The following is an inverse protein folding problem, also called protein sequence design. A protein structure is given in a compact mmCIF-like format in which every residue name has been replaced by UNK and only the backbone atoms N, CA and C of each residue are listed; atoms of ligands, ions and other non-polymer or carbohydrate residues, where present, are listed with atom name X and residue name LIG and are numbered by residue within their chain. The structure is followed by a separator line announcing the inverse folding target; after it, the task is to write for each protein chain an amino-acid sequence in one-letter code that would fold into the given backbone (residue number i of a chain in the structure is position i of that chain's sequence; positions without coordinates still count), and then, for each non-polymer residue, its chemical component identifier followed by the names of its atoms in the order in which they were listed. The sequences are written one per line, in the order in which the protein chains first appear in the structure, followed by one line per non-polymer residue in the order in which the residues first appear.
data_IF_717613411485
#
_entry.id   IF_717613411485
#
_cell.length_a   1.000
_cell.length_b   1.000
_cell.length_c   1.000
_cell.angle_alpha   90.00
_cell.angle_beta   90.00
_cell.angle_gamma   90.00
#
_symmetry.space_group_name_H-M   'P 1'
#
loop_
_entity.id
_entity.type
_entity.pdbx_description
1 polymer ?
#
# COMPACT_ATOMS: atom_id res chain seq x y z
N UNK A 1 -27.52 48.13 -4.74
CA UNK A 1 -26.28 48.96 -4.15
C UNK A 1 -25.36 48.24 -3.22
N UNK A 2 -26.48 47.86 -1.86
CA UNK A 2 -25.81 46.71 -1.04
C UNK A 2 -25.05 45.74 -1.49
N UNK A 3 -25.28 44.44 -2.18
CA UNK A 3 -24.86 43.30 -2.15
C UNK A 3 -23.53 43.32 -2.95
N UNK A 4 -23.22 44.98 -4.39
CA UNK A 4 -22.07 45.28 -5.08
C UNK A 4 -21.18 45.54 -3.89
N UNK A 5 -21.30 46.55 -2.74
CA UNK A 5 -20.38 46.80 -1.69
C UNK A 5 -19.79 45.90 -1.05
N UNK A 6 -20.91 44.89 -0.60
CA UNK A 6 -20.11 43.44 -0.14
C UNK A 6 -18.95 42.52 -0.69
N UNK A 7 -19.58 42.62 -2.14
CA UNK A 7 -18.05 42.08 -3.02
C UNK A 7 -17.00 42.53 -2.90
N UNK A 8 -17.17 44.00 -3.15
CA UNK A 8 -15.79 45.11 -3.34
C UNK A 8 -15.08 44.84 -2.06
N UNK A 9 -16.15 44.53 -0.92
CA UNK A 9 -15.21 44.34 0.71
C UNK A 9 -14.62 43.48 1.02
N UNK A 10 -14.93 41.63 0.67
CA UNK A 10 -14.53 40.62 0.61
C UNK A 10 -13.11 41.20 -0.21
N UNK A 11 -13.47 41.11 -1.75
CA UNK A 11 -12.34 41.42 -2.59
C UNK A 11 -10.99 42.35 -2.00
N UNK A 12 -11.49 43.15 -1.57
CA UNK A 12 -10.10 44.04 -0.79
C UNK A 12 -9.42 43.01 0.39
N UNK A 13 -10.13 42.65 1.43
CA UNK A 13 -10.09 41.69 2.34
C UNK A 13 -8.88 40.47 1.54
N UNK A 14 -9.20 40.00 0.82
CA UNK A 14 -8.53 38.70 0.07
C UNK A 14 -7.27 39.31 -0.55
N UNK A 15 -6.93 40.60 -1.22
CA UNK A 15 -5.81 41.57 -1.77
C UNK A 15 -4.86 41.33 -0.40
N UNK A 16 -5.35 42.15 0.45
CA UNK A 16 -4.82 42.67 1.52
C UNK A 16 -3.91 41.35 2.65
N UNK A 17 -4.66 39.99 2.54
CA UNK A 17 -4.19 38.71 3.33
C UNK A 17 -2.93 38.54 2.51
N UNK A 18 -2.70 38.30 0.58
CA UNK A 18 -1.93 38.35 0.02
C UNK A 18 -0.83 39.52 0.13
N UNK A 19 -1.34 40.28 -0.18
CA UNK A 19 0.54 41.12 0.19
C UNK A 19 0.78 41.07 1.59
N UNK A 20 0.04 40.51 2.45
CA UNK A 20 0.75 40.80 3.89
C UNK A 20 1.57 39.57 4.04
N UNK A 21 1.10 38.21 3.16
CA UNK A 21 1.88 36.73 3.21
C UNK A 21 3.55 37.03 2.24
N UNK A 22 3.04 37.37 1.26
CA UNK A 22 4.02 37.94 0.63
C UNK A 22 4.74 38.67 0.82
N UNK A 23 4.58 40.02 1.49
CA UNK A 23 5.69 40.40 2.39
C UNK A 23 6.50 39.96 3.09
N UNK A 24 6.17 38.41 4.18
CA UNK A 24 6.67 37.61 5.16
C UNK A 24 7.72 37.01 4.48
N UNK A 25 7.60 36.78 3.45
CA UNK A 25 8.51 35.98 2.32
C UNK A 25 9.35 35.86 1.84
N UNK A 26 10.16 37.62 2.00
CA UNK A 26 11.33 37.78 2.01
C UNK A 26 11.77 38.67 2.95
N UNK A 27 12.03 37.76 3.95
CA UNK A 27 13.07 37.49 4.88
C UNK A 27 14.58 36.82 3.95
N UNK A 28 15.91 38.04 4.08
CA UNK A 28 17.29 37.29 2.96
C UNK A 28 17.83 36.32 4.05
N UNK A 29 18.20 34.79 3.66
CA UNK A 29 18.91 33.89 4.10
C UNK A 29 20.45 34.50 4.21
N UNK A 30 21.19 34.66 5.18
CA UNK A 30 22.38 34.96 5.04
C UNK A 30 23.14 33.30 5.09
N UNK A 31 23.88 33.28 3.99
CA UNK A 31 24.49 31.88 3.94
C UNK A 31 26.01 31.89 4.56
N UNK A 32 26.32 31.12 5.69
CA UNK A 32 28.27 31.37 6.04
C UNK A 32 29.16 30.91 4.84
N UNK A 33 29.80 31.98 5.29
CA UNK A 33 31.37 32.01 4.05
C UNK A 33 32.01 30.49 4.92
N UNK A 34 32.41 30.30 3.45
CA UNK A 34 33.67 28.91 3.79
C UNK A 34 35.22 29.96 4.14
N UNK A 35 35.44 29.38 5.34
CA UNK A 35 36.93 29.75 5.72
C UNK A 35 37.97 28.45 5.69
N UNK A 36 39.02 29.50 4.77
CA UNK A 36 39.92 27.87 4.55
C UNK A 36 40.70 28.02 5.64
N UNK A 37 41.25 27.06 6.20
CA UNK A 37 42.88 27.48 7.17
C UNK A 37 43.34 25.62 7.07
N UNK A 38 44.29 25.41 6.31
CA UNK A 38 45.53 24.56 6.70
C UNK A 38 45.49 23.32 6.79
N UNK A 39 46.32 22.94 5.53
CA UNK A 39 47.06 21.40 5.81
C UNK A 39 47.29 20.61 7.29
N UNK A 40 46.59 19.51 7.59
CA UNK A 40 47.27 18.71 8.45
C UNK A 40 47.09 17.50 8.01
N UNK A 41 47.82 16.71 7.63
CA UNK A 41 48.30 15.08 6.98
C UNK A 41 47.95 14.05 8.21
N UNK A 42 46.74 13.98 8.92
CA UNK A 42 46.60 12.43 9.88
C UNK A 42 46.05 11.50 9.32
N UNK A 43 47.19 10.02 9.06
CA UNK A 43 46.83 8.88 8.68
C UNK A 43 46.54 8.13 9.75
N UNK A 44 44.93 8.59 9.46
CA UNK A 44 44.19 7.42 10.10
C UNK A 44 44.02 6.24 9.50
N UNK A 45 44.18 4.77 10.58
CA UNK A 45 43.40 3.75 10.07
C UNK A 45 42.29 3.30 9.92
N UNK A 46 41.79 2.40 9.40
CA UNK A 46 40.56 2.52 8.68
C UNK A 46 39.80 2.13 10.33
N UNK A 47 39.31 2.78 11.24
CA UNK A 47 38.34 2.51 12.33
C UNK A 47 37.23 1.69 11.75
N UNK A 48 37.29 0.29 11.64
CA UNK A 48 35.90 -0.49 11.44
C UNK A 48 34.62 0.37 12.21
N UNK A 49 33.84 0.98 11.40
CA UNK A 49 32.29 1.57 11.68
C UNK A 49 31.70 0.53 11.60
N UNK A 50 31.67 0.27 13.38
CA UNK A 50 31.04 -0.74 13.87
C UNK A 50 29.42 -0.39 13.35
N UNK A 51 28.69 -0.58 12.46
CA UNK A 51 27.29 -0.17 12.50
C UNK A 51 26.54 -0.65 13.32
N UNK A 52 26.50 0.43 14.17
CA UNK A 52 25.96 0.28 15.70
C UNK A 52 23.87 0.44 15.00
N UNK A 53 23.57 -0.93 14.51
CA UNK A 53 22.00 -1.13 14.12
C UNK A 53 21.44 -0.78 15.08
N UNK A 54 20.80 0.42 15.37
CA UNK A 54 19.75 1.47 15.91
C UNK A 54 18.77 0.55 16.23
N UNK A 55 18.43 -0.24 17.52
CA UNK A 55 16.59 -1.14 17.00
C UNK A 55 16.05 -0.17 17.14
N UNK A 56 15.46 0.37 16.18
CA UNK A 56 14.62 1.21 16.32
C UNK A 56 12.94 0.78 16.70
N UNK A 57 12.82 0.66 18.21
CA UNK A 57 12.16 -0.03 19.04
C UNK A 57 10.55 0.18 18.59
N UNK A 58 10.02 1.30 17.91
CA UNK A 58 8.92 1.74 17.72
C UNK A 58 8.65 2.28 16.40
N UNK A 59 8.92 1.03 15.37
CA UNK A 59 9.11 1.21 14.38
C UNK A 59 7.80 0.70 13.52
N UNK A 60 6.99 1.52 12.92
CA UNK A 60 5.80 1.47 11.82
C UNK A 60 6.68 0.52 10.34
N UNK A 61 5.80 -0.44 10.13
CA UNK A 61 6.25 -1.13 8.72
C UNK A 61 4.92 -1.29 7.96
N UNK A 62 4.99 -1.57 6.65
CA UNK A 62 5.84 -1.72 5.54
C UNK A 62 5.60 -0.23 5.03
N UNK A 63 6.57 0.14 3.98
CA UNK A 63 6.29 1.53 3.00
C UNK A 63 5.77 0.71 1.93
N UNK A 64 4.26 1.02 1.40
CA UNK A 64 3.55 0.31 0.46
C UNK A 64 3.82 1.14 -0.70
N UNK A 65 3.62 0.09 -1.90
CA UNK A 65 3.85 0.32 -3.04
C UNK A 65 2.57 -0.24 -3.26
N UNK A 66 1.91 -0.07 -4.96
CA UNK A 66 1.12 -0.99 -5.50
C UNK A 66 -0.08 -0.30 -6.35
N UNK A 67 -0.68 -0.95 -6.84
CA UNK A 67 -1.82 -0.91 -7.24
C UNK A 67 -3.54 -1.45 -7.27
N UNK A 68 -4.55 -0.81 -7.30
CA UNK A 68 -6.11 -1.28 -7.05
C UNK A 68 -6.87 -1.10 -8.28
N UNK A 69 -7.51 -1.66 -8.72
CA UNK A 69 -8.80 -1.71 -9.58
C UNK A 69 -9.57 -2.21 -8.65
N UNK A 70 -11.06 -1.23 -8.32
CA UNK A 70 -11.81 -1.66 -7.44
C UNK A 70 -13.51 -0.91 -8.07
N UNK A 71 -14.26 -1.63 -7.66
CA UNK A 71 -15.41 -0.96 -7.69
C UNK A 71 -16.06 0.15 -7.23
N UNK A 72 -17.03 0.86 -7.79
CA UNK A 72 -17.15 1.96 -6.78
C UNK A 72 -17.38 1.98 -5.57
N UNK A 73 -17.22 2.29 -4.63
CA UNK A 73 -17.18 2.47 -3.06
C UNK A 73 -16.24 0.66 -2.33
N UNK A 74 -15.85 0.27 -3.47
CA UNK A 74 -15.57 -1.04 -2.58
C UNK A 74 -14.37 -0.80 -1.46
N UNK A 75 -14.17 -1.59 -0.42
CA UNK A 75 -12.98 -0.92 0.58
C UNK A 75 -12.23 -1.62 0.35
N UNK A 76 -10.89 -0.73 0.22
CA UNK A 76 -9.63 -0.99 0.05
C UNK A 76 -8.70 -1.08 1.64
N UNK A 77 -8.45 -2.07 2.24
CA UNK A 77 -7.81 -2.21 3.03
C UNK A 77 -5.92 -2.65 3.44
N UNK A 78 -5.54 -1.57 3.78
CA UNK A 78 -3.72 -1.89 3.97
C UNK A 78 -3.24 -2.24 5.61
N UNK A 79 -2.64 -2.93 5.73
CA UNK A 79 -2.39 -3.51 7.10
C UNK A 79 -1.02 -2.97 7.42
N UNK A 80 -0.38 -1.85 8.18
CA UNK A 80 0.43 -1.87 8.65
C UNK A 80 1.10 -2.34 9.79
N UNK A 81 2.55 -3.11 10.23
CA UNK A 81 2.57 -3.57 11.33
C UNK A 81 3.29 -2.44 12.47
N UNK A 82 3.30 -2.59 13.69
CA UNK A 82 3.86 -1.83 14.32
C UNK A 82 4.69 -2.68 15.57
N UNK A 83 5.76 -2.35 15.68
CA UNK A 83 6.41 -2.69 17.21
C UNK A 83 6.47 -1.93 17.84
N UNK A 84 6.26 -1.90 18.80
CA UNK A 84 5.76 -1.77 20.53
C UNK A 84 6.32 -2.72 21.53
N UNK A 85 7.10 -2.33 22.27
CA UNK A 85 7.77 -3.00 23.14
C UNK A 85 7.01 -2.95 24.34
N UNK A 86 6.16 -2.39 24.87
CA UNK A 86 5.32 -2.06 26.39
C UNK A 86 4.21 -3.00 25.78
N UNK A 87 3.82 -2.70 27.00
CA UNK A 87 2.19 -2.75 27.31
C UNK A 87 1.20 -2.00 27.19
N UNK A 88 -0.08 -1.79 26.63
CA UNK A 88 -0.86 -0.56 26.43
C UNK A 88 -1.57 -0.82 28.22
N UNK A 89 -1.51 0.55 28.58
CA UNK A 89 -2.41 1.05 29.73
C UNK A 89 -3.45 1.85 29.13
N UNK A 90 -4.87 1.77 29.94
CA UNK A 90 -6.26 2.14 30.00
C UNK A 90 -6.27 4.00 28.96
N UNK A 91 -5.15 4.42 29.26
CA UNK A 91 -5.18 5.57 28.48
C UNK A 91 -4.49 5.66 27.36
N UNK A 92 -3.93 4.76 26.56
CA UNK A 92 -3.61 4.72 25.79
C UNK A 92 -4.17 4.40 24.00
N UNK A 93 -4.11 5.33 23.49
CA UNK A 93 -4.68 5.09 22.03
C UNK A 93 -3.56 5.59 20.77
N UNK A 94 -4.19 4.65 19.71
CA UNK A 94 -3.48 4.80 18.58
C UNK A 94 -4.06 5.32 17.81
N UNK A 95 -3.33 6.64 16.84
CA UNK A 95 -4.91 7.02 15.08
C UNK A 95 -3.25 6.80 14.46
N UNK A 96 -3.61 6.25 13.32
CA UNK A 96 -3.33 5.58 12.06
C UNK A 96 -3.50 6.91 10.89
N UNK A 97 -3.51 6.90 10.62
CA UNK A 97 -3.16 8.35 9.31
C UNK A 97 -2.83 7.98 8.01
N UNK A 98 -3.80 8.28 6.96
CA UNK A 98 -3.11 8.37 5.66
C UNK A 98 -4.03 9.17 4.76
N UNK A 99 -3.44 10.46 4.15
CA UNK A 99 -3.88 11.47 3.51
C UNK A 99 -5.37 11.63 4.65
N UNK A 100 -6.58 11.67 3.87
CA UNK A 100 -7.98 12.08 4.58
C UNK A 100 -8.40 10.82 5.63
N UNK A 101 -7.90 9.21 5.52
CA UNK A 101 -8.41 8.42 6.30
C UNK A 101 -7.15 8.04 7.54
N UNK A 102 -8.21 7.68 8.76
CA UNK A 102 -7.74 7.58 9.78
C UNK A 102 -8.75 6.62 10.49
N UNK A 103 -7.99 6.13 10.84
CA UNK A 103 -8.31 4.91 11.97
C UNK A 103 -8.14 5.04 13.73
N UNK A 104 -8.55 5.21 14.07
CA UNK A 104 -8.14 5.41 16.04
C UNK A 104 -8.00 3.80 16.31
N UNK A 105 -7.32 3.61 17.71
CA UNK A 105 -7.22 2.21 17.98
C UNK A 105 -6.77 2.13 19.02
N UNK A 106 -7.96 2.62 20.51
CA UNK A 106 -8.17 2.80 21.52
C UNK A 106 -7.59 1.37 22.15
N UNK A 107 -7.80 1.11 23.42
CA UNK A 107 -6.89 0.47 24.80
C UNK A 107 -7.58 -1.14 24.21
N UNK A 108 -8.73 -1.01 24.26
CA UNK A 108 -9.50 -2.16 24.08
C UNK A 108 -9.36 -2.69 22.75
N UNK A 109 -9.45 -2.06 21.79
CA UNK A 109 -9.26 -2.47 20.58
C UNK A 109 -7.46 -2.88 20.38
N UNK A 110 -6.88 -2.22 21.18
CA UNK A 110 -4.93 -2.54 21.08
C UNK A 110 -5.05 -4.39 21.59
N UNK A 111 -5.15 -4.23 23.07
CA UNK A 111 -5.45 -5.32 23.77
C UNK A 111 -5.92 -6.61 22.90
N UNK A 112 -7.16 -6.39 22.32
CA UNK A 112 -7.81 -7.37 21.09
C UNK A 112 -7.40 -7.70 20.36
N UNK A 113 -6.13 -7.10 19.79
CA UNK A 113 -5.67 -7.31 18.35
C UNK A 113 -4.73 -8.47 18.86
N UNK A 114 -4.83 -9.66 18.16
CA UNK A 114 -4.01 -10.69 18.29
C UNK A 114 -2.59 -10.68 17.80
N UNK A 115 -1.55 -10.19 18.70
CA UNK A 115 0.00 -9.83 18.32
C UNK A 115 0.65 -11.08 16.91
N UNK A 116 0.23 -10.33 16.14
CA UNK A 116 1.04 -11.46 15.07
C UNK A 116 2.34 -11.36 13.97
N UNK A 117 2.86 -12.41 14.01
CA UNK A 117 4.50 -12.42 13.38
C UNK A 117 5.69 -11.58 14.02
N UNK A 118 6.41 -12.21 14.92
CA UNK A 118 7.26 -11.55 15.73
C UNK A 118 7.05 -10.42 16.76
N UNK A 119 5.81 -10.55 17.61
CA UNK A 119 5.16 -9.87 18.36
C UNK A 119 4.70 -8.02 17.60
N UNK A 120 4.94 -8.15 16.42
CA UNK A 120 4.41 -6.96 15.70
C UNK A 120 2.84 -6.80 15.98
N UNK A 121 2.26 -5.58 16.12
CA UNK A 121 0.62 -5.08 16.14
C UNK A 121 0.24 -4.69 14.97
N UNK A 122 -0.77 -5.22 13.80
CA UNK A 122 -1.44 -5.17 12.78
C UNK A 122 -2.35 -3.62 12.81
N UNK A 123 -1.92 -2.53 12.34
CA UNK A 123 -3.07 -1.86 12.70
C UNK A 123 -3.36 -1.47 10.94
N UNK A 124 -4.71 -1.66 10.62
CA UNK A 124 -5.47 -1.32 9.59
C UNK A 124 -5.41 0.25 8.71
N UNK A 125 -6.12 0.60 7.93
CA UNK A 125 -6.45 1.44 7.22
C UNK A 125 -7.34 1.19 6.27
N UNK A 126 -8.67 1.51 6.19
CA UNK A 126 -9.77 1.40 5.09
C UNK A 126 -9.89 2.67 4.65
N UNK A 127 -9.74 2.55 3.26
CA UNK A 127 -10.00 3.67 1.92
C UNK A 127 -11.20 2.96 1.39
N UNK A 128 -12.06 4.26 0.82
CA UNK A 128 -12.99 4.04 -0.69
C UNK A 128 -12.89 4.91 -1.15
N UNK A 129 -13.48 4.79 -2.52
CA UNK A 129 -13.51 5.59 -3.59
C UNK A 129 -14.93 5.05 -4.58
N UNK A 130 -14.83 6.13 -4.73
CA UNK A 130 -16.59 6.65 -5.41
C UNK A 130 -16.72 6.73 -6.78
N UNK A 131 -15.95 7.48 -7.05
CA UNK A 131 -16.09 8.18 -8.93
C UNK A 131 -15.65 7.18 -9.83
N UNK A 132 -16.60 6.84 -10.40
CA UNK A 132 -15.74 6.05 -11.91
C UNK A 132 -15.30 6.49 -12.43
N UNK A 133 -14.65 5.11 -13.78
CA UNK A 133 -13.51 5.79 -14.07
C UNK A 133 -12.38 6.76 -13.88
N UNK A 134 -12.23 7.25 -12.65
CA UNK A 134 -11.24 8.15 -12.00
C UNK A 134 -10.34 7.21 -11.58
N UNK A 135 -9.29 7.88 -12.02
CA UNK A 135 -7.68 7.14 -10.80
C UNK A 135 -7.32 7.84 -10.30
N UNK A 136 -7.28 7.51 -8.93
CA UNK A 136 -6.39 8.82 -7.94
C UNK A 136 -5.00 8.02 -8.31
N UNK A 137 -3.91 8.83 -7.68
CA UNK A 137 -2.81 8.72 -7.46
C UNK A 137 -2.35 8.87 -5.87
N UNK A 138 -1.95 8.06 -4.79
CA UNK A 138 -1.46 8.39 -3.68
C UNK A 138 -0.27 8.52 -3.58
N UNK A 139 0.59 9.74 -3.62
CA UNK A 139 2.21 9.33 -2.83
C UNK A 139 1.97 10.33 -1.14
N UNK A 140 2.09 9.54 -0.10
CA UNK A 140 1.97 9.93 0.68
C UNK A 140 1.92 9.14 2.19
N UNK A 141 2.64 9.80 3.04
CA UNK A 141 3.25 8.96 4.36
C UNK A 141 1.93 8.81 5.20
N UNK A 142 1.61 7.35 5.50
CA UNK A 142 0.84 6.77 6.63
C UNK A 142 1.86 7.00 7.52
N UNK A 143 0.75 7.78 8.62
CA UNK A 143 1.54 8.42 10.23
C UNK A 143 0.64 7.45 11.01
N UNK A 144 1.63 6.91 11.83
CA UNK A 144 1.34 6.08 13.86
C UNK A 144 1.61 7.24 14.55
N UNK A 145 0.69 7.72 15.04
CA UNK A 145 0.52 8.32 16.13
C UNK A 145 0.34 7.82 17.72
N UNK A 146 1.03 7.51 18.36
CA UNK A 146 0.81 7.03 19.58
C UNK A 146 -0.04 8.56 21.15
N UNK A 147 -1.08 8.26 21.43
CA UNK A 147 -1.40 8.82 22.60
C UNK A 147 -1.10 8.55 23.77
N UNK A 148 -0.93 9.29 25.29
CA UNK A 148 -0.83 8.30 26.72
C UNK A 148 -1.55 9.78 27.09
N UNK A 149 -2.90 9.38 27.57
CA UNK A 149 -3.65 9.99 28.12
C UNK A 149 -4.14 11.30 26.95
N UNK A 150 -3.67 12.59 27.30
CA UNK A 150 -3.70 14.24 26.66
C UNK A 150 -2.23 14.34 25.61
N UNK A 151 -1.38 13.12 26.12
CA UNK A 151 -0.22 13.64 24.85
C UNK A 151 0.60 12.66 24.21
N UNK A 152 0.86 13.52 22.83
CA UNK A 152 1.62 12.49 22.30
C UNK A 152 2.71 11.62 22.61
N UNK A 153 3.16 10.60 22.80
CA UNK A 153 4.18 9.37 23.34
C UNK A 153 5.08 9.24 22.47
N UNK A 154 4.64 9.23 21.31
CA UNK A 154 5.75 8.70 19.63
C UNK A 154 4.75 9.15 18.47
N UNK A 155 5.39 9.33 17.59
CA UNK A 155 4.94 9.15 16.16
C UNK A 155 6.19 8.45 15.14
N UNK A 156 5.82 7.53 14.06
CA UNK A 156 6.42 7.13 13.00
C UNK A 156 5.67 6.99 12.28
N UNK A 157 6.24 7.37 10.38
CA UNK A 157 5.41 7.18 9.16
C UNK A 157 6.41 6.25 8.31
N UNK A 158 5.76 5.78 7.52
CA UNK A 158 6.26 5.24 6.65
C UNK A 158 5.62 5.57 5.08
N UNK A 159 6.26 5.44 4.05
CA UNK A 159 5.88 5.92 2.74
C UNK A 159 4.40 4.85 1.82
N UNK A 160 3.67 5.40 1.55
CA UNK A 160 2.55 4.59 0.62
C UNK A 160 2.39 5.18 -0.74
N UNK A 161 2.53 4.57 -1.89
CA UNK A 161 2.78 5.20 -3.49
C UNK A 161 1.80 3.68 -3.66
N UNK A 162 0.19 4.70 -4.20
CA UNK A 162 -0.91 3.92 -4.28
C UNK A 162 -1.50 4.18 -5.98
N UNK A 163 -1.58 3.55 -6.78
CA UNK A 163 -2.66 4.21 -7.68
C UNK A 163 -3.89 3.24 -7.45
N UNK A 164 -4.98 4.05 -7.27
CA UNK A 164 -6.88 3.35 -7.37
C UNK A 164 -7.12 4.00 -8.57
N UNK A 165 -7.53 2.59 -9.55
CA UNK A 165 -8.52 2.98 -10.77
C UNK A 165 -9.63 2.56 -10.07
N UNK A 166 -11.03 3.16 -10.26
CA UNK A 166 -12.78 3.05 -9.98
C UNK A 166 -13.12 2.25 -11.63
N UNK A 167 -13.46 1.19 -11.12
CA UNK A 167 -14.08 0.69 -12.19
C UNK A 167 -15.56 1.18 -12.79
N UNK A 168 -16.19 1.03 -14.27
CA UNK A 168 -17.50 1.89 -14.41
C UNK A 168 -18.24 0.53 -14.70
N UNK A 169 -17.97 -0.49 -13.28
CA UNK A 169 -19.10 -1.21 -13.27
C UNK A 169 -19.35 -2.01 -11.69
N UNK A 170 -20.48 -2.36 -11.44
CA UNK A 170 -20.84 -3.04 -10.25
C UNK A 170 -20.53 -5.03 -10.38
N UNK A 171 -20.15 -5.32 -9.21
CA UNK A 171 -20.30 -6.51 -8.75
C UNK A 171 -21.45 -7.34 -10.01
N UNK A 172 -22.60 -6.48 -9.80
CA UNK A 172 -23.51 -7.49 -10.48
C UNK A 172 -23.67 -7.63 -12.04
N UNK A 173 -22.59 -6.39 -12.59
CA UNK A 173 -22.33 -6.60 -14.03
C UNK A 173 -21.14 -7.92 -14.10
N UNK A 174 -20.84 -8.44 -13.55
CA UNK A 174 -20.06 -9.29 -13.76
C UNK A 174 -20.43 -10.28 -13.83
N UNK A 175 -20.22 -11.23 -15.00
CA UNK A 175 -20.48 -12.72 -15.21
C UNK A 175 -19.44 -14.05 -14.74
N UNK A 176 -18.74 -13.30 -14.67
CA UNK A 176 -17.92 -14.48 -13.57
C UNK A 176 -17.97 -14.27 -12.40
N UNK A 177 -17.27 -15.70 -11.13
CA UNK A 177 -17.24 -15.16 -9.57
C UNK A 177 -15.77 -15.55 -9.33
N UNK A 178 -15.64 -14.83 -7.99
CA UNK A 178 -14.52 -15.35 -7.75
C UNK A 178 -14.96 -16.15 -6.11
N UNK A 179 -14.36 -16.96 -5.92
CA UNK A 179 -14.44 -17.71 -4.89
C UNK A 179 -12.95 -17.80 -3.84
N UNK A 180 -12.57 -18.92 -3.44
CA UNK A 180 -11.57 -18.48 -2.12
C UNK A 180 -10.36 -17.80 -3.27
N UNK A 181 -9.38 -17.13 -1.97
CA UNK A 181 -8.45 -16.59 -2.59
C UNK A 181 -7.22 -16.06 -1.71
N UNK A 182 -6.00 -16.37 -1.94
CA UNK A 182 -5.27 -15.74 -1.27
C UNK A 182 -4.73 -13.78 -1.02
N UNK A 183 -5.18 -14.08 0.06
CA UNK A 183 -5.57 -12.50 0.91
C UNK A 183 -3.81 -12.18 0.99
N UNK A 184 -3.31 -12.18 1.12
CA UNK A 184 -1.66 -11.87 1.52
C UNK A 184 -0.46 -13.16 1.30
N UNK A 185 0.80 -12.44 1.81
CA UNK A 185 2.27 -13.29 1.60
C UNK A 185 2.95 -12.55 3.09
N UNK A 186 3.35 -12.64 4.08
CA UNK A 186 4.32 -12.46 4.94
C UNK A 186 6.20 -12.59 4.55
N UNK A 187 6.74 -12.28 4.09
CA UNK A 187 8.40 -12.71 3.66
C UNK A 187 8.91 -12.15 5.16
N UNK A 188 9.85 -13.68 5.20
CA UNK A 188 10.95 -13.18 6.54
C UNK A 188 12.36 -12.53 5.95
N UNK A 189 12.60 -13.11 4.71
CA UNK A 189 13.37 -13.09 4.22
C UNK A 189 14.26 -11.38 3.79
N UNK A 190 15.29 -11.28 3.42
CA UNK A 190 15.40 -9.77 3.04
C UNK A 190 16.41 -10.05 1.25
N UNK A 191 16.38 -10.81 0.43
CA UNK A 191 15.89 -11.72 -0.85
C UNK A 191 15.37 -11.33 -1.73
N UNK A 192 15.42 -11.17 -3.00
CA UNK A 192 13.94 -11.56 -4.36
C UNK A 192 13.37 -12.97 -4.13
N UNK A 193 11.94 -12.43 -4.67
CA UNK A 193 11.04 -13.61 -4.23
C UNK A 193 10.03 -13.91 -5.28
N UNK A 194 9.67 -14.69 -5.91
CA UNK A 194 8.39 -14.96 -6.76
C UNK A 194 7.53 -15.37 -6.09
N UNK A 195 6.37 -14.57 -5.71
CA UNK A 195 5.50 -15.14 -4.91
C UNK A 195 4.11 -15.16 -5.83
N UNK A 196 3.11 -16.31 -5.58
CA UNK A 196 1.68 -16.34 -5.87
C UNK A 196 0.31 -15.54 -5.39
N UNK A 197 0.17 -14.61 -6.22
CA UNK A 197 -1.28 -14.56 -6.25
C UNK A 197 -2.27 -15.77 -7.30
N UNK A 198 -2.91 -16.25 -6.12
CA UNK A 198 -4.14 -17.50 -6.57
C UNK A 198 -5.48 -16.74 -5.98
N UNK A 199 -6.74 -16.74 -6.84
CA UNK A 199 -8.19 -16.83 -7.03
C UNK A 199 -9.01 -17.84 -7.88
N UNK A 200 -9.86 -18.47 -7.13
CA UNK A 200 -10.37 -19.53 -7.39
C UNK A 200 -11.40 -18.59 -8.79
N UNK A 201 -11.52 -19.25 -9.56
CA UNK A 201 -12.69 -18.50 -10.39
C UNK A 201 -13.77 -19.30 -11.15
N UNK A 202 -14.44 -18.72 -11.15
CA UNK A 202 -15.83 -19.68 -11.99
C UNK A 202 -16.78 -19.11 -13.03
N UNK A 203 -16.72 -19.97 -14.23
CA UNK A 203 -17.38 -19.31 -15.37
C UNK A 203 -19.41 -19.73 -14.95
N UNK A 204 -20.34 -18.95 -14.74
CA UNK A 204 -21.15 -19.59 -14.35
C UNK A 204 -22.41 -19.74 -15.74
N UNK A 205 -21.40 -19.16 -16.84
CA UNK A 205 -22.18 -18.69 -18.09
C UNK A 205 -22.23 -19.94 -18.80
N UNK A 206 -23.04 -19.97 -20.22
CA UNK A 206 -23.33 -20.93 -21.07
C UNK A 206 -21.83 -20.54 -22.33
N UNK A 207 -20.90 -19.62 -21.99
CA UNK A 207 -20.25 -19.29 -23.12
C UNK A 207 -18.44 -19.80 -22.38
N UNK A 208 -17.93 -19.54 -23.44
CA UNK A 208 -16.78 -19.42 -22.63
C UNK A 208 -16.30 -18.18 -22.17
N UNK A 209 -14.92 -18.35 -21.28
CA UNK A 209 -14.69 -17.11 -20.91
C UNK A 209 -12.80 -17.23 -21.11
N UNK A 210 -12.60 -16.32 -21.75
CA UNK A 210 -11.16 -16.22 -22.25
C UNK A 210 -10.53 -14.96 -21.03
N UNK A 211 -9.28 -15.37 -20.62
CA UNK A 211 -8.49 -14.34 -19.50
C UNK A 211 -7.79 -13.92 -20.57
N UNK A 212 -7.78 -12.36 -21.17
CA UNK A 212 -7.12 -11.98 -21.79
C UNK A 212 -5.75 -11.27 -21.20
N UNK A 213 -6.12 -10.65 -20.24
CA UNK A 213 -5.07 -9.61 -19.29
C UNK A 213 -5.04 -9.62 -18.11
N UNK A 214 -3.98 -9.98 -17.13
CA UNK A 214 -3.99 -9.57 -16.04
C UNK A 214 -2.89 -8.64 -15.83
N UNK A 215 -3.66 -7.41 -15.32
CA UNK A 215 -2.43 -6.04 -15.44
C UNK A 215 -2.61 -4.94 -14.61
N UNK A 216 -1.21 -4.58 -13.78
CA UNK A 216 -1.49 -3.53 -13.14
C UNK A 216 -0.96 -2.54 -13.71
N UNK A 217 -0.94 -1.26 -13.92
CA UNK A 217 -0.03 0.28 -14.52
C UNK A 217 1.20 -0.09 -13.78
N UNK A 218 2.07 0.13 -14.17
CA UNK A 218 3.72 0.32 -14.13
C UNK A 218 3.66 1.36 -13.30
N UNK A 219 4.26 1.20 -11.66
CA UNK A 219 4.46 2.33 -10.42
C UNK A 219 5.26 3.03 -11.80
N UNK A 220 4.99 4.52 -11.58
CA UNK A 220 6.13 5.67 -12.37
C UNK A 220 6.47 6.33 -11.35
N UNK A 221 6.29 6.28 -9.87
CA UNK A 221 6.71 7.03 -8.91
C UNK A 221 7.68 6.99 -8.31
N UNK A 222 8.15 5.50 -8.15
CA UNK A 222 9.15 5.08 -7.46
C UNK A 222 10.23 4.07 -8.27
N UNK A 223 11.07 4.66 -8.92
CA UNK A 223 11.66 3.57 -9.97
C UNK A 223 12.91 2.64 -9.35
N UNK A 224 13.13 2.26 -7.99
CA UNK A 224 13.68 1.95 -7.05
C UNK A 224 13.20 0.70 -6.71
N UNK A 225 11.82 0.45 -6.55
CA UNK A 225 10.60 -1.06 -6.74
C UNK A 225 10.71 -1.37 -8.04
N UNK A 226 11.33 -2.34 -7.88
CA UNK A 226 11.40 -3.38 -9.12
C UNK A 226 9.97 -4.37 -8.79
N UNK A 227 8.81 -4.80 -9.34
CA UNK A 227 8.06 -5.76 -9.42
C UNK A 227 7.85 -5.89 -10.72
N UNK A 228 7.48 -7.34 -11.29
CA UNK A 228 7.26 -7.58 -12.21
C UNK A 228 6.19 -8.86 -12.41
N UNK A 229 5.08 -8.91 -13.36
CA UNK A 229 4.50 -10.14 -13.72
C UNK A 229 5.00 -10.58 -14.42
N UNK A 230 5.65 -12.14 -14.36
CA UNK A 230 6.12 -13.20 -14.52
C UNK A 230 5.41 -14.09 -15.30
N UNK A 231 4.01 -14.22 -15.11
CA UNK A 231 3.24 -15.43 -15.61
C UNK A 231 1.75 -15.14 -15.06
N UNK A 232 0.81 -15.42 -15.66
CA UNK A 232 -0.71 -15.96 -15.55
C UNK A 232 -1.30 -16.79 -16.21
N UNK A 233 -2.25 -17.24 -15.50
CA UNK A 233 -3.04 -18.36 -16.53
C UNK A 233 -3.89 -18.78 -15.25
N UNK A 234 -4.97 -19.97 -15.79
CA UNK A 234 -5.86 -20.65 -14.79
C UNK A 234 -5.03 -21.95 -14.88
N UNK A 235 -4.77 -22.68 -13.83
CA UNK A 235 -4.32 -23.68 -13.37
C UNK A 235 -5.40 -24.45 -13.25
N UNK A 236 -5.40 -25.90 -13.41
CA UNK A 236 -6.06 -27.01 -12.61
C UNK A 236 -5.91 -27.28 -11.79
N UNK A 237 -5.99 -26.62 -10.28
CA UNK A 237 -5.76 -27.15 -9.05
C UNK A 237 -7.26 -26.98 -8.40
N UNK A 238 -7.12 -27.79 -7.43
CA UNK A 238 -8.78 -27.92 -6.40
C UNK A 238 -8.58 -26.76 -5.22
N UNK A 239 -7.48 -26.17 -5.10
CA UNK A 239 -7.57 -25.19 -4.16
C UNK A 239 -6.05 -24.23 -4.14
N UNK A 240 -6.38 -23.27 -3.73
CA UNK A 240 -4.85 -22.41 -3.64
C UNK A 240 -3.79 -22.72 -3.08
N UNK A 241 -4.04 -23.90 -2.09
CA UNK A 241 -2.79 -24.19 -1.67
C UNK A 241 -2.05 -24.90 -2.28
N UNK A 242 -2.39 -25.66 -2.99
CA UNK A 242 -1.89 -26.73 -4.17
C UNK A 242 -1.04 -26.01 -5.60
N UNK A 243 -1.04 -24.45 -5.66
CA UNK A 243 -0.12 -23.84 -7.06
C UNK A 243 1.26 -23.53 -6.39
N UNK A 244 1.64 -24.45 -7.21
CA UNK A 244 3.52 -24.26 -7.44
C UNK A 244 3.69 -22.88 -7.52
N UNK A 245 4.90 -22.72 -6.40
CA UNK A 245 5.94 -21.36 -6.25
C UNK A 245 6.58 -21.36 -7.68
N UNK A 246 6.93 -22.11 -8.35
CA UNK A 246 7.56 -21.79 -9.88
C UNK A 246 6.39 -22.08 -10.66
N UNK A 247 6.27 -20.81 -11.83
CA UNK A 247 5.46 -20.72 -12.91
C UNK A 247 5.56 -22.18 -14.23
N UNK A 248 4.24 -22.95 -13.75
CA UNK A 248 4.13 -23.85 -14.71
C UNK A 248 4.13 -23.72 -15.99
N UNK A 249 4.77 -23.95 -17.41
CA UNK A 249 4.48 -23.88 -18.71
C UNK A 249 3.37 -24.15 -19.14
N UNK A 250 2.59 -24.70 -19.16
CA UNK A 250 1.05 -24.69 -19.45
C UNK A 250 0.21 -24.13 -18.36
N UNK A 251 -0.32 -22.93 -18.63
CA UNK A 251 -1.26 -22.55 -17.76
C UNK A 251 -1.78 -22.20 -18.87
N UNK A 252 -3.74 -22.45 -18.87
CA UNK A 252 -4.63 -22.27 -19.88
C UNK A 252 -5.23 -20.77 -19.65
N UNK A 253 -5.55 -20.42 -20.74
CA UNK A 253 -6.15 -19.13 -20.77
C UNK A 253 -7.55 -19.31 -20.65
N UNK A 254 -8.57 -19.76 -20.80
CA UNK A 254 -9.77 -20.33 -20.84
C UNK A 254 -10.74 -20.90 -19.79
N UNK A 255 -11.33 -20.67 -19.53
CA UNK A 255 -12.51 -21.29 -18.97
C UNK A 255 -13.71 -21.85 -19.80
N UNK A 256 -13.88 -23.18 -19.76
CA UNK A 256 -15.17 -23.77 -20.49
C UNK A 256 -16.30 -23.02 -19.57
N UNK A 257 -17.60 -23.40 -20.37
CA UNK A 257 -18.98 -23.35 -19.65
C UNK A 257 -18.94 -24.23 -18.07
N UNK A 258 -19.48 -23.08 -17.37
CA UNK A 258 -19.95 -24.19 -15.84
C UNK A 258 -18.47 -24.72 -15.55
N UNK A 259 -17.27 -24.22 -15.86
CA UNK A 259 -15.97 -24.89 -15.45
C UNK A 259 -15.33 -23.50 -14.20
N UNK A 260 -14.57 -24.46 -13.34
CA UNK A 260 -13.67 -23.72 -11.85
C UNK A 260 -12.48 -24.26 -12.42
N UNK A 261 -11.29 -23.16 -12.17
CA UNK A 261 -10.61 -23.29 -11.90
C UNK A 261 -9.47 -22.46 -11.18
N UNK A 262 -8.21 -22.16 -10.87
CA UNK A 262 -7.69 -21.15 -10.21
C UNK A 262 -7.01 -20.24 -11.09
N UNK A 263 -7.20 -19.03 -11.15
CA UNK A 263 -6.42 -17.84 -12.06
C UNK A 263 -5.07 -18.05 -10.64
N UNK A 264 -4.04 -17.68 -11.67
CA UNK A 264 -3.18 -18.09 -10.78
C UNK A 264 -1.96 -16.53 -11.77
N UNK A 265 -1.29 -15.71 -10.66
CA UNK A 265 -0.40 -14.64 -11.09
C UNK A 265 0.90 -14.63 -10.21
N UNK A 266 2.25 -14.79 -11.16
CA UNK A 266 3.46 -15.10 -10.72
C UNK A 266 4.01 -14.29 -10.62
N UNK A 267 4.60 -12.89 -9.72
CA UNK A 267 4.71 -11.93 -9.19
C UNK A 267 6.33 -12.10 -8.59
N UNK A 268 7.27 -11.66 -9.48
CA UNK A 268 8.80 -10.97 -8.92
C UNK A 268 8.89 -9.80 -7.87
N UNK A 269 9.36 -10.22 -7.10
CA UNK A 269 9.10 -8.93 -6.03
C UNK A 269 11.29 -8.58 -5.59
N UNK A 270 11.26 -7.65 -6.17
CA UNK A 270 12.69 -7.19 -5.62
C UNK A 270 12.84 -7.48 -4.25
N UNK A 271 14.41 -7.42 -3.65
CA UNK A 271 14.72 -6.70 -2.24
C UNK A 271 14.21 -5.51 -1.49
N UNK A 272 14.11 -4.61 -2.29
CA UNK A 272 13.84 -2.96 -1.96
C UNK A 272 12.23 -3.00 -1.77
N UNK A 273 11.57 -3.95 -2.15
CA UNK A 273 9.57 -4.20 -1.95
C UNK A 273 9.60 -3.98 -0.22
N UNK A 274 8.85 -3.29 0.75
CA UNK A 274 8.51 -3.73 1.94
C UNK A 274 7.24 -4.23 2.08
N UNK A 275 6.59 -3.58 1.44
CA UNK A 275 4.87 -3.97 1.17
C UNK A 275 4.34 -3.68 -0.38
N UNK A 276 3.73 -4.73 -1.11
CA UNK A 276 3.33 -4.53 -2.35
C UNK A 276 1.85 -4.94 -2.17
N UNK A 277 0.40 -3.71 -2.72
CA UNK A 277 -0.61 -3.93 -2.53
C UNK A 277 -0.96 -4.33 -3.87
N UNK A 278 -2.08 -5.05 -4.10
CA UNK A 278 -2.40 -5.93 -5.38
C UNK A 278 -3.47 -6.33 -5.32
N UNK A 279 -4.54 -5.34 -6.17
CA UNK A 279 -6.05 -6.01 -6.47
C UNK A 279 -5.88 -5.40 -8.40
N UNK A 280 -5.53 -6.85 -8.70
CA UNK A 280 -5.37 -6.36 -10.61
C UNK A 280 -6.78 -6.09 -11.45
N UNK A 281 -6.31 -5.35 -12.97
CA UNK A 281 -7.17 -5.24 -13.38
C UNK A 281 -7.52 -7.05 -14.26
N UNK A 282 -8.13 -7.12 -14.69
CA UNK A 282 -8.53 -8.09 -15.23
C UNK A 282 -9.32 -7.95 -16.45
N UNK A 283 -8.45 -8.27 -18.11
CA UNK A 283 -9.02 -8.01 -18.76
C UNK A 283 -9.73 -9.68 -19.34
N UNK A 284 -11.41 -9.86 -19.66
CA UNK A 284 -11.66 -11.03 -20.11
C UNK A 284 -12.88 -10.85 -21.60
N UNK A 285 -12.90 -11.89 -22.72
CA UNK A 285 -13.53 -11.79 -23.42
C UNK A 285 -14.91 -12.85 -23.02
N UNK A 286 -16.18 -12.87 -23.33
CA UNK A 286 -17.41 -13.86 -23.07
C UNK A 286 -18.00 -13.76 -24.25
N UNK A 287 -17.81 -15.08 -24.84
CA UNK A 287 -18.72 -14.84 -26.44
C UNK A 287 -17.86 -14.09 -27.00
N UNK A 288 -18.61 -12.58 -28.38
CA UNK A 288 -17.55 -11.63 -28.77
C UNK A 288 -17.53 -10.25 -27.91
N UNK A 289 -17.80 -10.02 -26.03
CA UNK A 289 -17.66 -9.18 -25.86
C UNK A 289 -16.67 -8.81 -24.63
N UNK A 290 -15.54 -8.08 -24.77
CA UNK A 290 -14.59 -7.87 -23.99
C UNK A 290 -14.87 -6.89 -22.98
N UNK A 291 -14.68 -7.68 -21.83
CA UNK A 291 -15.07 -6.51 -20.13
C UNK A 291 -13.74 -6.58 -19.23
N UNK A 292 -13.53 -5.68 -18.33
CA UNK A 292 -12.60 -5.94 -17.55
C UNK A 292 -13.28 -5.56 -16.41
N UNK A 293 -12.63 -6.68 -15.31
CA UNK A 293 -13.65 -6.61 -13.76
C UNK A 293 -11.77 -6.11 -12.80
N UNK A 294 -12.53 -5.92 -11.49
CA UNK A 294 -11.52 -6.01 -10.48
C UNK A 294 -11.15 -7.52 -9.91
N UNK A 295 -10.14 -8.21 -9.99
CA UNK A 295 -9.38 -9.26 -9.10
C UNK A 295 -9.73 -8.72 -7.72
N UNK A 296 -9.98 -10.27 -6.89
CA UNK A 296 -9.48 -10.43 -5.35
C UNK A 296 -8.22 -9.83 -4.94
N UNK A 297 -8.11 -8.68 -3.89
CA UNK A 297 -7.38 -8.41 -3.19
C UNK A 297 -6.43 -9.30 -2.60
N UNK A 298 -4.84 -9.05 -2.38
CA UNK A 298 -3.61 -9.44 -2.10
C UNK A 298 -2.35 -8.42 -1.38
N UNK A 299 -2.48 -8.64 -0.52
CA UNK A 299 -1.35 -7.60 0.31
C UNK A 299 0.00 -9.02 0.48
N UNK A 300 1.33 -8.15 0.08
CA UNK A 300 3.11 -8.93 0.25
C UNK A 300 3.21 -7.61 1.34
N UNK A 301 4.11 -8.32 2.13
CA UNK A 301 4.66 -7.71 3.71
C UNK A 301 6.02 -8.19 3.61
N UNK A 302 6.80 -8.02 3.63
CA UNK A 302 8.58 -8.24 4.09
C UNK A 302 8.59 -7.90 5.73
N UNK A 303 8.81 -8.62 6.62
CA UNK A 303 9.58 -8.90 8.03
C UNK A 303 10.41 -9.46 8.44
N UNK A 304 11.40 -8.87 8.17
CA UNK A 304 12.97 -9.19 7.95
C UNK A 304 13.69 -9.44 9.22
N UNK A 305 13.31 -8.53 10.42
CA UNK A 305 13.72 -8.50 11.82
C UNK A 305 12.19 -8.84 12.48
N UNK A 306 12.43 -9.83 13.92
CA UNK A 306 11.24 -9.54 14.58
C UNK A 306 11.15 -8.08 15.29
N UNK A 307 10.12 -7.74 15.83
CA UNK A 307 10.29 -6.99 17.11
C UNK A 307 10.69 -7.22 18.47
N UNK A 308 12.00 -6.63 18.44
CA UNK A 308 12.97 -6.56 19.51
C UNK A 308 12.25 -6.09 20.79
N UNK A 309 11.22 -6.55 21.70
CA UNK A 309 10.80 -6.03 22.98
C UNK A 309 11.88 -6.29 23.92
N UNK A 310 13.16 -6.48 23.80
CA UNK A 310 14.46 -6.58 25.20
C UNK A 310 14.87 -5.54 24.68
N UNK A 311 15.37 -4.55 25.10
CA UNK A 311 16.37 -3.46 25.27
C UNK A 311 15.90 -3.10 26.56
#
# INVERSE_FOLDING_TARGET
MRKTVVVIGIVFLILLTIFYLYKNSQEPTTSPQITHKDNQTFTESPTKITDSVSHNTYRLIPSYVGYAYVYPNEPITLTFYWCYPKDFNSSTSVVVSLARFHEIYDYERLISINRSFSDYIPLSITMNFSRPNYQYNFGANAKRTLWVGETVANESSVFVDLTVQVANITPKDVPIEFGHYSSGYISFTKDKEVIVYAAEIRNPTERLVEILNVSYPRLLIIPQYNISLLKFGILNASDASQVPTTPPEDLRMVLSPHERGILVTYLYIDENVQGFYFKPKITLRIGDREMVVPGPPFSYVRITEPCNTNS
#
